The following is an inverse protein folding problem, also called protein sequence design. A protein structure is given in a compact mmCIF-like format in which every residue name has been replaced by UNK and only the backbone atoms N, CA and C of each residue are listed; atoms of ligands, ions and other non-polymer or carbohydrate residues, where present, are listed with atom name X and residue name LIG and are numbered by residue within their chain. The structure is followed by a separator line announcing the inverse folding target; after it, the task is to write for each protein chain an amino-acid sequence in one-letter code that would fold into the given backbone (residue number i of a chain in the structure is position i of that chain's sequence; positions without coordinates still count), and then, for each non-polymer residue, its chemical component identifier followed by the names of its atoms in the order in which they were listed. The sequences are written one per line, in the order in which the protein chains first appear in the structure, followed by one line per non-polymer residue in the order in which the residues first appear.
data_IF_540669261540
#
_entry.id   IF_540669261540
#
_cell.length_a   1.000
_cell.length_b   1.000
_cell.length_c   1.000
_cell.angle_alpha   90.00
_cell.angle_beta   90.00
_cell.angle_gamma   90.00
#
_symmetry.space_group_name_H-M   'P 1'
#
loop_
_entity.id
_entity.type
_entity.pdbx_description
1 polymer ?
#
# COMPACT_ATOMS: atom_id res chain seq x y z
N UNK A 1 -30.31 -24.68 5.41
CA UNK A 1 -29.62 -24.41 4.70
C UNK A 1 -29.08 -22.79 4.36
N UNK A 2 -29.62 -22.43 3.52
CA UNK A 2 -30.00 -21.04 3.19
C UNK A 2 -30.11 -20.18 4.13
N UNK A 3 -31.84 -20.31 4.92
CA UNK A 3 -32.17 -19.48 6.03
C UNK A 3 -30.98 -19.87 7.28
N UNK A 4 -30.29 -20.64 7.52
CA UNK A 4 -29.73 -20.83 7.96
C UNK A 4 -28.04 -20.45 8.38
N UNK A 5 -27.80 -20.08 6.67
CA UNK A 5 -26.39 -19.32 6.38
C UNK A 5 -27.07 -17.96 7.09
N UNK A 6 -27.94 -17.22 6.13
CA UNK A 6 -28.22 -15.96 6.91
C UNK A 6 -28.30 -15.67 8.41
N UNK A 7 -29.20 -16.12 8.83
CA UNK A 7 -29.09 -16.28 10.22
C UNK A 7 -28.08 -15.81 10.94
N UNK A 8 -27.06 -16.60 10.24
CA UNK A 8 -25.61 -16.78 11.09
C UNK A 8 -24.84 -15.33 10.65
N UNK A 9 -25.04 -14.97 9.18
CA UNK A 9 -24.64 -14.01 8.54
C UNK A 9 -24.67 -12.71 9.52
N UNK A 10 -26.38 -12.26 10.03
CA UNK A 10 -26.87 -11.66 10.72
C UNK A 10 -26.04 -11.26 12.33
N UNK A 11 -25.41 -12.34 12.86
CA UNK A 11 -24.51 -12.37 14.24
C UNK A 11 -23.68 -12.26 13.88
N UNK A 12 -22.57 -11.11 12.91
CA UNK A 12 -21.26 -10.92 12.68
C UNK A 12 -20.76 -10.20 14.15
N UNK A 13 -19.37 -11.00 14.44
CA UNK A 13 -18.76 -11.04 15.04
C UNK A 13 -18.58 -9.50 15.33
N UNK A 14 -17.59 -8.91 16.68
CA UNK A 14 -16.94 -7.93 16.74
C UNK A 14 -15.75 -8.53 16.62
N UNK A 15 -14.67 -7.62 15.69
CA UNK A 15 -12.97 -7.56 15.59
C UNK A 15 -12.68 -6.79 16.81
N UNK A 16 -11.73 -8.15 18.00
CA UNK A 16 -11.59 -7.40 19.13
C UNK A 16 -9.77 -7.37 18.79
N UNK A 17 -9.67 -5.61 19.45
CA UNK A 17 -8.40 -5.46 19.56
C UNK A 17 -7.32 -5.97 20.70
N UNK A 18 -6.32 -6.27 20.08
CA UNK A 18 -5.41 -6.63 21.07
C UNK A 18 -4.62 -5.80 21.35
N UNK A 19 -4.26 -5.59 22.48
CA UNK A 19 -2.79 -4.91 23.02
C UNK A 19 -2.02 -5.54 22.83
N UNK A 20 -1.09 -4.70 22.38
CA UNK A 20 0.47 -4.93 21.77
C UNK A 20 1.40 -3.72 21.49
N UNK A 21 2.25 -4.10 21.90
CA UNK A 21 3.79 -3.07 22.25
C UNK A 21 5.03 -3.80 20.98
N UNK A 22 5.39 -2.96 20.05
CA UNK A 22 6.47 -3.36 19.16
C UNK A 22 5.55 -3.41 18.01
N UNK A 23 4.19 -2.93 17.53
CA UNK A 23 3.77 -3.32 16.50
C UNK A 23 4.07 -2.84 15.28
N UNK A 24 4.68 -3.49 14.20
CA UNK A 24 4.61 -3.56 12.50
C UNK A 24 3.53 -3.50 12.27
N UNK A 25 2.32 -2.68 11.50
CA UNK A 25 1.28 -2.39 10.73
C UNK A 25 1.66 -2.88 9.45
N UNK A 26 0.92 -3.95 8.66
CA UNK A 26 0.20 -3.50 7.42
C UNK A 26 -0.98 -2.74 7.24
N UNK A 27 -0.61 -1.54 6.74
CA UNK A 27 -1.85 -0.89 5.82
C UNK A 27 -2.34 -1.26 4.66
N UNK A 28 -3.67 -1.66 4.37
CA UNK A 28 -3.68 -1.08 2.41
C UNK A 28 -5.04 -1.24 2.44
N UNK A 29 -5.84 -0.80 1.69
CA UNK A 29 -7.27 -1.03 1.31
C UNK A 29 -7.98 -1.48 -0.25
N UNK A 30 -8.75 -2.65 0.18
CA UNK A 30 -8.97 -3.09 -1.09
C UNK A 30 -10.67 -2.99 -1.28
N UNK A 31 -11.18 -2.28 -3.02
CA UNK A 31 -12.28 -2.06 -3.35
C UNK A 31 -13.21 -3.55 -3.67
N UNK A 32 -14.53 -3.10 -3.17
CA UNK A 32 -15.50 -4.33 -3.40
C UNK A 32 -16.62 -2.83 -4.39
N UNK A 33 -17.93 -3.39 -4.93
CA UNK A 33 -18.00 -2.92 -6.05
C UNK A 33 -19.08 -1.52 -5.65
N UNK A 34 -19.62 -1.53 -4.32
CA UNK A 34 -20.24 -0.43 -3.53
C UNK A 34 -19.24 0.01 -2.24
N UNK A 35 -18.10 -0.38 -1.88
CA UNK A 35 -17.83 -0.06 -0.71
C UNK A 35 -15.91 -0.21 -0.74
N UNK A 36 -15.02 0.28 0.06
CA UNK A 36 -13.62 -0.08 0.40
C UNK A 36 -13.25 -0.66 1.38
N UNK A 37 -12.89 -1.63 1.61
CA UNK A 37 -12.18 -1.98 3.12
C UNK A 37 -10.62 -1.83 3.14
N UNK A 38 -10.42 -0.83 4.25
CA UNK A 38 -9.13 -0.60 5.04
C UNK A 38 -9.21 -1.52 6.09
N UNK A 39 -8.13 -2.03 6.02
CA UNK A 39 -7.19 -3.32 6.94
C UNK A 39 -5.94 -2.77 7.56
N UNK A 40 -5.79 -2.84 9.01
CA UNK A 40 -4.40 -2.47 9.63
C UNK A 40 -4.56 -4.26 10.35
N UNK A 41 -3.65 -4.70 9.88
CA UNK A 41 -2.84 -5.54 10.18
C UNK A 41 -1.51 -5.87 11.14
N UNK A 42 -1.39 -6.95 11.74
CA UNK A 42 0.23 -7.04 12.59
C UNK A 42 0.72 -7.70 11.79
N UNK A 43 1.72 -7.41 11.35
CA UNK A 43 2.92 -8.16 10.14
C UNK A 43 3.36 -9.23 11.46
N UNK A 44 3.83 -9.31 12.67
CA UNK A 44 4.59 -10.27 13.25
C UNK A 44 3.63 -11.62 13.32
N UNK A 45 1.81 -11.94 13.62
CA UNK A 45 1.31 -12.85 13.20
C UNK A 45 -0.25 -13.09 12.38
N UNK A 46 -0.06 -11.96 11.24
CA UNK A 46 -0.92 -11.84 10.56
C UNK A 46 -1.99 -11.06 11.07
N UNK A 47 -2.71 -11.25 12.25
CA UNK A 47 -3.72 -10.33 13.23
C UNK A 47 -3.96 -9.41 12.79
N UNK A 48 -5.31 -9.16 12.42
CA UNK A 48 -6.67 -7.86 11.57
C UNK A 48 -6.71 -7.28 12.98
N UNK A 49 -5.97 -6.23 13.38
CA UNK A 49 -6.34 -5.31 14.72
C UNK A 49 -7.63 -4.58 14.13
N UNK A 50 -8.05 -3.86 13.15
CA UNK A 50 -8.56 -3.26 12.62
C UNK A 50 -9.50 -3.38 11.23
N UNK A 51 -10.48 -3.25 10.84
CA UNK A 51 -11.24 -3.08 9.48
C UNK A 51 -12.04 -2.15 9.57
N UNK A 52 -11.70 -0.95 8.53
CA UNK A 52 -13.05 -0.10 8.39
C UNK A 52 -13.79 -0.10 6.96
N UNK A 53 -15.08 0.06 6.90
CA UNK A 53 -15.58 0.03 5.79
C UNK A 53 -15.81 1.34 5.21
N UNK A 54 -15.46 1.73 3.97
CA UNK A 54 -16.03 3.31 3.68
C UNK A 54 -16.14 3.53 2.04
N UNK A 55 -16.82 4.67 1.77
CA UNK A 55 -17.05 4.87 0.49
C UNK A 55 -15.82 4.80 -0.57
N UNK A 56 -14.66 5.47 0.27
CA UNK A 56 -13.34 5.41 -0.01
C UNK A 56 -12.18 5.85 0.95
N UNK A 57 -10.91 5.64 0.31
CA UNK A 57 -9.75 6.19 1.41
C UNK A 57 -10.18 7.11 1.45
N UNK A 58 -10.52 7.84 2.81
CA UNK A 58 -10.58 8.83 3.43
C UNK A 58 -9.60 8.89 4.67
N UNK A 59 -8.87 10.46 4.69
CA UNK A 59 -7.72 10.83 5.89
C UNK A 59 -7.99 10.95 6.89
N UNK A 60 -9.24 11.49 7.50
CA UNK A 60 -9.95 11.25 8.30
C UNK A 60 -10.17 10.29 9.07
N UNK A 61 -11.26 9.72 8.42
CA UNK A 61 -11.35 8.24 9.16
C UNK A 61 -10.36 7.56 9.26
N UNK A 62 -9.12 7.19 8.47
CA UNK A 62 -8.02 6.45 8.55
C UNK A 62 -7.19 7.36 10.24
N UNK A 63 -6.98 8.37 10.27
CA UNK A 63 -6.77 9.30 11.38
C UNK A 63 -7.54 8.65 12.22
N UNK A 64 -8.48 8.88 12.32
CA UNK A 64 -9.24 8.42 13.31
C UNK A 64 -9.34 6.93 13.77
N UNK A 65 -8.91 5.68 13.06
CA UNK A 65 -8.30 4.53 13.61
C UNK A 65 -7.18 4.30 14.27
N UNK A 66 -6.22 5.18 13.43
CA UNK A 66 -5.04 4.82 14.62
C UNK A 66 -5.10 5.63 15.58
N UNK A 67 -6.00 6.99 15.87
CA UNK A 67 -5.52 7.69 17.03
C UNK A 67 -6.19 6.12 17.68
N UNK A 68 -7.42 5.70 17.53
CA UNK A 68 -8.12 4.60 18.57
C UNK A 68 -7.21 3.47 18.54
N UNK A 69 -6.55 3.01 17.84
CA UNK A 69 -6.21 1.77 17.86
C UNK A 69 -4.70 2.15 19.25
N UNK A 70 -4.33 3.11 18.75
CA UNK A 70 -3.29 3.79 20.21
C UNK A 70 -3.76 4.14 21.66
N UNK A 71 -5.16 4.71 21.60
CA UNK A 71 -5.88 4.78 23.03
C UNK A 71 -6.15 3.71 23.62
N UNK A 72 -6.56 2.41 22.60
CA UNK A 72 -6.58 1.16 22.96
C UNK A 72 -5.38 0.23 22.82
N UNK A 73 -4.56 0.86 23.70
CA UNK A 73 -3.12 0.55 23.84
C UNK A 73 -1.88 -0.07 23.05
N UNK A 74 -2.33 0.00 21.39
CA UNK A 74 -1.37 -0.39 20.77
C UNK A 74 -0.34 0.62 20.68
N UNK A 75 1.18 -0.07 20.64
CA UNK A 75 2.47 1.27 20.37
C UNK A 75 2.61 0.92 18.72
N UNK A 76 2.40 1.91 17.62
CA UNK A 76 3.13 1.41 16.69
C UNK A 76 4.33 1.63 16.47
N UNK A 77 5.23 0.60 16.01
CA UNK A 77 6.48 1.26 15.55
C UNK A 77 6.67 1.87 13.84
N UNK A 78 5.96 0.60 13.47
CA UNK A 78 6.30 1.33 11.99
C UNK A 78 4.86 0.87 11.23
N UNK A 79 5.06 1.39 10.01
CA UNK A 79 3.41 1.28 9.06
C UNK A 79 3.78 0.74 7.45
N UNK A 80 3.83 -0.05 7.13
CA UNK A 80 4.06 -0.43 5.57
C UNK A 80 2.56 -0.44 4.80
N UNK A 81 2.76 0.54 3.85
CA UNK A 81 1.82 1.32 2.64
C UNK A 81 2.35 1.26 1.59
N UNK A 82 1.40 1.14 0.61
CA UNK A 82 1.20 1.55 -0.70
C UNK A 82 2.03 3.25 -1.16
N UNK A 83 1.68 4.01 -0.06
CA UNK A 83 1.84 5.25 0.47
C UNK A 83 0.78 6.49 -0.72
N UNK A 84 -0.45 5.82 -0.66
CA UNK A 84 -1.31 6.69 -0.88
C UNK A 84 -1.83 8.04 -0.59
N UNK A 85 -1.33 9.02 -0.71
CA UNK A 85 -1.76 10.41 -0.36
C UNK A 85 -2.71 10.55 0.98
N UNK A 86 -3.71 10.17 1.13
CA UNK A 86 -4.41 10.00 2.38
C UNK A 86 -4.03 9.18 3.37
N UNK A 87 -3.43 7.87 3.09
CA UNK A 87 -3.14 7.36 4.08
C UNK A 87 -1.85 7.87 4.55
N UNK A 88 -0.42 8.51 3.74
CA UNK A 88 0.46 9.45 4.37
C UNK A 88 0.25 10.57 4.96
N UNK A 89 -0.86 11.10 4.67
CA UNK A 89 -1.24 12.40 5.87
C UNK A 89 -2.02 11.57 7.25
N UNK A 90 -3.05 10.66 7.10
CA UNK A 90 -2.99 10.30 8.51
C UNK A 90 -2.04 9.34 9.14
N UNK A 91 -1.00 8.63 8.67
CA UNK A 91 -0.15 7.79 9.36
C UNK A 91 0.71 9.95 10.22
N UNK A 92 1.20 10.39 9.25
CA UNK A 92 1.94 11.64 9.75
C UNK A 92 1.26 12.58 10.88
N UNK A 93 -0.23 12.49 10.82
CA UNK A 93 -0.96 13.40 11.71
C UNK A 93 -1.14 12.33 13.25
N UNK A 94 -1.53 11.37 13.23
CA UNK A 94 -1.90 10.07 14.02
C UNK A 94 -0.85 9.67 14.77
N UNK A 95 0.39 9.47 14.13
CA UNK A 95 1.03 8.99 14.34
C UNK A 95 2.84 8.93 13.88
N UNK A 96 3.33 10.47 14.33
CA UNK A 96 4.30 11.06 13.61
C UNK A 96 5.44 10.40 14.33
N UNK A 97 5.62 9.71 15.05
CA UNK A 97 7.21 8.70 15.40
C UNK A 97 6.90 7.62 14.72
N UNK A 98 6.00 6.80 14.60
CA UNK A 98 6.10 5.39 13.32
C UNK A 98 6.50 5.97 12.56
N UNK A 99 7.51 4.69 12.05
CA UNK A 99 8.39 4.62 10.76
C UNK A 99 7.53 4.03 9.52
N UNK A 100 7.20 5.35 8.52
CA UNK A 100 6.70 5.00 7.25
C UNK A 100 7.55 3.76 6.17
N UNK A 101 7.20 3.08 5.89
CA UNK A 101 7.75 1.89 5.40
C UNK A 101 7.19 1.95 3.67
N UNK A 102 7.40 2.25 2.52
CA UNK A 102 6.65 2.16 1.33
C UNK A 102 7.06 0.34 0.79
N UNK A 103 5.54 0.47 0.51
CA UNK A 103 5.89 -0.98 0.34
C UNK A 103 6.59 -0.98 -1.32
N UNK A 104 7.64 -1.77 -1.42
CA UNK A 104 8.71 -2.38 -2.78
C UNK A 104 7.64 -2.39 -3.85
N UNK A 105 7.00 -3.59 -3.72
CA UNK A 105 6.25 -4.11 -4.62
C UNK A 105 5.08 -3.03 -5.22
N UNK A 106 4.60 -2.34 -4.66
CA UNK A 106 3.97 -1.21 -5.09
C UNK A 106 4.67 -0.49 -6.13
N UNK A 107 5.75 0.48 -5.44
CA UNK A 107 6.72 1.06 -6.32
C UNK A 107 6.94 0.62 -7.85
N UNK A 108 7.57 -0.92 -7.22
CA UNK A 108 7.90 -1.21 -8.37
C UNK A 108 6.65 -1.95 -9.53
N UNK A 109 5.43 -2.56 -9.49
CA UNK A 109 4.40 -2.77 -10.30
C UNK A 109 4.26 -0.90 -10.65
N UNK A 110 3.99 0.01 -9.75
CA UNK A 110 3.44 1.18 -10.71
C UNK A 110 4.47 1.66 -11.74
N UNK A 111 5.99 1.66 -11.48
CA UNK A 111 6.93 2.28 -12.35
C UNK A 111 6.62 0.86 -13.50
N UNK A 112 7.04 -0.42 -13.37
CA UNK A 112 7.16 -0.96 -14.42
C UNK A 112 5.95 -1.00 -15.13
N UNK A 113 4.67 -0.17 -14.98
CA UNK A 113 3.16 -0.17 -15.73
C UNK A 113 3.52 1.21 -16.56
N UNK A 114 3.92 2.32 -15.95
CA UNK A 114 4.13 3.02 -16.60
C UNK A 114 5.32 2.92 -17.91
N UNK A 115 6.49 2.54 -17.41
CA UNK A 115 7.50 2.34 -18.65
C UNK A 115 7.55 1.50 -19.19
N UNK A 116 6.31 0.24 -19.34
CA UNK A 116 5.77 -1.03 -20.15
C UNK A 116 7.07 -1.87 -20.32
N UNK A 117 6.52 -2.99 -20.70
CA UNK A 117 7.61 -4.35 -21.02
C UNK A 117 8.68 -3.91 -21.70
N UNK A 118 8.74 -3.00 -23.22
CA UNK A 118 9.76 -2.53 -23.90
C UNK A 118 9.71 -0.83 -24.31
N UNK A 119 10.51 -0.36 -23.72
CA UNK A 119 10.41 1.49 -23.89
C UNK A 119 10.95 1.73 -24.71
N UNK A 120 11.19 2.32 -25.58
CA UNK A 120 11.50 3.24 -26.97
C UNK A 120 12.82 3.45 -26.59
N UNK A 121 12.88 4.66 -25.68
CA UNK A 121 13.74 5.51 -25.12
C UNK A 121 15.06 4.96 -24.24
N UNK A 122 16.23 4.70 -24.86
CA UNK A 122 17.35 4.55 -23.74
C UNK A 122 16.81 4.79 -22.34
N UNK A 123 16.65 5.73 -22.17
CA UNK A 123 16.52 6.38 -20.43
C UNK A 123 15.19 5.67 -19.73
N UNK A 124 13.92 5.38 -20.78
CA UNK A 124 12.94 4.22 -20.26
C UNK A 124 13.95 2.47 -19.77
N UNK A 125 14.31 2.07 -20.67
CA UNK A 125 15.41 0.98 -20.88
C UNK A 125 16.42 0.98 -19.29
N UNK A 126 17.01 1.92 -19.06
CA UNK A 126 17.69 1.72 -17.72
C UNK A 126 16.95 1.98 -17.04
N UNK A 127 16.31 2.83 -16.78
CA UNK A 127 14.97 2.93 -15.81
C UNK A 127 14.29 1.92 -15.25
N UNK A 128 13.60 1.14 -16.12
CA UNK A 128 13.26 -0.26 -16.28
C UNK A 128 13.98 -1.18 -15.28
N UNK A 129 15.19 -1.30 -16.01
CA UNK A 129 16.99 -1.91 -15.22
C UNK A 129 17.01 -1.81 -14.35
N UNK A 130 16.85 -0.23 -13.35
CA UNK A 130 16.97 0.23 -12.20
C UNK A 130 15.79 -0.41 -11.24
N UNK A 131 14.55 -0.48 -11.90
CA UNK A 131 13.23 -0.78 -11.08
C UNK A 131 13.46 -2.22 -10.53
N UNK A 132 14.02 -2.63 -11.70
CA UNK A 132 13.76 -4.65 -11.35
C UNK A 132 14.48 -4.83 -10.32
N UNK A 133 15.44 -4.42 -9.91
CA UNK A 133 16.53 -4.60 -8.75
C UNK A 133 16.11 -4.25 -7.69
N UNK A 134 15.14 -3.10 -7.39
CA UNK A 134 14.20 -3.18 -6.31
C UNK A 134 14.40 -3.57 -5.21
N UNK A 135 13.71 -5.04 -5.83
CA UNK A 135 13.25 -6.50 -4.74
C UNK A 135 14.18 -6.93 -4.22
N UNK A 136 15.23 -6.63 -4.73
CA UNK A 136 16.78 -7.33 -4.71
C UNK A 136 17.60 -6.86 -3.16
N UNK A 137 17.10 -5.88 -3.32
CA UNK A 137 17.87 -5.41 -2.14
C UNK A 137 18.00 -5.73 -0.69
N UNK A 138 18.93 -6.26 -0.21
CA UNK A 138 19.10 -6.89 0.98
C UNK A 138 19.39 -6.12 1.68
N UNK A 139 20.71 -5.91 1.67
CA UNK A 139 22.07 -4.78 2.50
C UNK A 139 21.75 -3.62 2.31
N UNK A 140 22.86 -2.73 3.49
CA UNK A 140 22.68 -1.08 3.13
C UNK A 140 23.45 -1.09 2.03
N UNK A 141 24.38 -1.90 1.42
CA UNK A 141 25.17 -1.69 0.18
C UNK A 141 24.52 -1.81 -0.75
N UNK A 142 24.08 -2.86 -1.38
CA UNK A 142 23.04 -2.61 -2.22
C UNK A 142 21.88 -1.63 -2.39
N UNK A 143 21.43 -1.27 -1.28
CA UNK A 143 20.59 0.23 -1.03
C UNK A 143 21.48 1.45 -1.75
N UNK A 144 22.47 1.16 -1.00
CA UNK A 144 23.96 2.56 -1.78
C UNK A 144 24.40 2.47 -3.11
N UNK A 145 24.46 1.02 -3.69
CA UNK A 145 24.86 0.93 -4.87
C UNK A 145 23.38 1.08 -5.97
N UNK A 146 22.70 0.87 -5.36
CA UNK A 146 20.75 1.15 -6.04
C UNK A 146 20.83 2.85 -6.13
N UNK A 147 21.25 3.31 -5.05
CA UNK A 147 20.95 4.77 -5.17
C UNK A 147 21.64 5.61 -6.11
N UNK A 148 23.00 5.20 -5.84
CA UNK A 148 24.19 5.64 -7.06
C UNK A 148 23.64 5.46 -8.25
N UNK A 149 23.18 4.12 -8.51
CA UNK A 149 22.81 3.67 -10.01
C UNK A 149 21.39 4.72 -10.39
N UNK A 150 20.14 5.07 -9.57
CA UNK A 150 19.24 5.54 -9.66
C UNK A 150 19.64 7.23 -9.96
N UNK A 151 20.48 7.77 -9.05
CA UNK A 151 21.20 9.50 -9.31
C UNK A 151 21.99 9.38 -10.34
N UNK A 152 22.69 8.54 -10.91
CA UNK A 152 23.35 8.52 -12.36
C UNK A 152 22.48 8.79 -13.41
N UNK A 153 21.51 8.18 -13.08
CA UNK A 153 20.52 7.99 -14.28
C UNK A 153 19.84 8.94 -14.94
N UNK A 154 19.70 9.39 -13.30
CA UNK A 154 18.64 10.95 -13.40
C UNK A 154 20.08 12.46 -13.86
N UNK A 155 21.28 12.22 -13.54
CA UNK A 155 21.83 13.47 -14.12
C UNK A 155 22.65 13.60 -15.77
N UNK A 156 22.06 12.10 -16.44
CA UNK A 156 22.51 11.45 -17.62
C UNK A 156 21.21 11.84 -18.40
N UNK A 157 20.01 11.80 -18.06
CA UNK A 157 18.33 11.71 -18.16
C UNK A 157 17.56 13.10 -18.15
N UNK A 158 17.93 14.07 -17.03
CA UNK A 158 17.31 14.81 -16.43
C UNK A 158 16.60 16.22 -17.62
N UNK A 159 17.69 15.95 -18.82
CA UNK A 159 16.85 17.32 -19.74
C UNK A 159 16.10 16.61 -20.47
N UNK A 160 15.90 15.28 -20.96
CA UNK A 160 15.24 14.69 -21.51
C UNK A 160 13.84 14.07 -21.01
N UNK A 161 13.53 14.04 -19.30
CA UNK A 161 12.96 13.61 -18.94
C UNK A 161 11.64 15.02 -18.20
N UNK A 162 12.21 16.23 -18.36
CA UNK A 162 12.22 17.41 -17.85
C UNK A 162 11.34 18.11 -19.25
N UNK A 163 11.59 17.74 -20.53
CA UNK A 163 11.25 18.41 -21.91
C UNK A 163 9.92 18.70 -21.53
N UNK A 164 9.48 19.40 -21.97
CA UNK A 164 7.71 20.64 -22.46
C UNK A 164 7.56 20.82 -23.73
N UNK A 165 6.25 20.11 -23.47
CA UNK A 165 5.66 20.46 -24.95
C UNK A 165 4.82 21.99 -24.35
N UNK A 166 4.47 22.75 -25.08
CA UNK A 166 3.96 23.65 -25.12
C UNK A 166 2.96 23.94 -26.16
N UNK A 167 1.42 23.59 -25.39
CA UNK A 167 0.44 23.90 -26.61
C UNK A 167 0.37 25.33 -27.31
N UNK A 168 0.47 25.60 -28.45
CA UNK A 168 0.22 27.20 -29.33
C UNK A 168 -0.64 28.32 -29.23
N UNK A 169 -1.60 27.64 -29.10
CA UNK A 169 -3.13 28.57 -28.79
C UNK A 169 -3.40 28.77 -27.30
N UNK A 170 -2.86 28.26 -25.96
CA UNK A 170 -3.54 28.43 -25.57
C UNK A 170 -1.81 28.60 -23.78
N UNK A 171 -0.74 28.67 -24.07
CA UNK A 171 0.50 28.65 -23.75
C UNK A 171 0.60 27.69 -22.43
N UNK A 172 0.03 26.41 -22.61
CA UNK A 172 -0.22 25.83 -21.30
C UNK A 172 0.92 24.72 -21.64
N UNK A 173 1.85 24.26 -20.85
CA UNK A 173 2.66 23.63 -21.23
C UNK A 173 2.23 21.83 -20.43
N UNK A 174 3.09 20.67 -21.08
CA UNK A 174 3.01 19.72 -19.99
C UNK A 174 4.45 18.88 -20.31
N UNK A 175 4.64 17.94 -19.82
CA UNK A 175 6.02 16.99 -19.78
C UNK A 175 5.61 15.99 -20.84
N UNK A 176 6.56 16.54 -21.81
CA UNK A 176 6.40 15.04 -23.01
C UNK A 176 6.68 13.44 -22.60
N UNK A 177 7.45 13.47 -21.65
CA UNK A 177 7.61 12.56 -21.33
C UNK A 177 7.25 12.09 -19.69
N UNK A 178 5.25 12.34 -19.70
CA UNK A 178 4.91 12.53 -18.82
C UNK A 178 5.11 10.89 -18.14
N UNK A 179 4.92 9.72 -18.19
CA UNK A 179 5.11 7.88 -17.93
C UNK A 179 6.42 8.40 -17.17
N UNK A 180 7.51 8.24 -17.48
CA UNK A 180 8.65 8.17 -17.86
C UNK A 180 8.70 9.41 -16.53
N UNK A 181 8.62 10.32 -16.35
CA UNK A 181 8.89 11.85 -15.23
C UNK A 181 7.96 11.32 -13.79
N UNK A 182 6.84 10.43 -14.03
CA UNK A 182 5.81 9.73 -13.05
C UNK A 182 6.62 8.65 -12.59
N UNK A 183 7.21 8.07 -13.21
CA UNK A 183 7.87 6.88 -12.39
C UNK A 183 9.28 7.53 -11.68
N UNK A 184 9.81 8.08 -12.17
CA UNK A 184 10.85 8.96 -11.63
C UNK A 184 10.63 9.68 -10.19
N UNK A 185 9.74 10.37 -10.14
CA UNK A 185 9.15 11.18 -9.31
C UNK A 185 8.16 10.30 -8.31
N UNK A 186 7.63 9.29 -8.45
CA UNK A 186 7.15 8.16 -7.77
C UNK A 186 8.56 7.74 -6.68
N UNK A 187 9.65 7.19 -7.32
CA UNK A 187 10.81 6.69 -6.56
C UNK A 187 11.16 7.50 -5.47
N UNK A 188 11.75 8.93 -6.58
CA UNK A 188 12.19 9.90 -5.58
C UNK A 188 11.47 10.27 -4.32
N UNK A 189 10.11 10.15 -4.08
CA UNK A 189 9.50 11.01 -3.53
C UNK A 189 8.91 9.60 -2.08
N UNK A 190 9.16 8.33 -2.44
CA UNK A 190 9.25 7.43 -1.88
C UNK A 190 10.59 6.82 -1.44
N UNK A 191 11.70 7.53 -1.88
CA UNK A 191 12.79 7.30 -1.19
C UNK A 191 13.37 7.03 0.19
N UNK A 192 13.12 8.19 0.78
CA UNK A 192 13.20 8.25 2.56
C UNK A 192 12.56 7.48 2.83
N UNK A 193 11.36 6.66 2.46
CA UNK A 193 10.93 5.77 3.10
C UNK A 193 11.01 4.31 2.59
N UNK A 194 12.03 3.74 2.10
CA UNK A 194 11.76 2.96 0.89
C UNK A 194 12.91 1.84 1.73
N UNK A 195 13.89 1.55 2.63
CA UNK A 195 14.74 1.50 3.11
C UNK A 195 14.71 0.82 4.74
N UNK A 196 13.78 1.17 5.56
CA UNK A 196 13.77 0.76 6.90
C UNK A 196 13.74 -0.73 7.16
N UNK A 197 13.17 -1.25 6.54
CA UNK A 197 13.65 -2.90 6.94
C UNK A 197 14.90 -3.27 6.66
N UNK A 198 15.60 -2.16 6.27
CA UNK A 198 17.58 -2.66 6.55
C UNK A 198 18.04 -2.50 7.35
N UNK A 199 17.53 -1.68 8.67
CA UNK A 199 17.88 -1.29 9.47
C UNK A 199 17.30 -2.06 10.67
N UNK A 200 15.50 -2.52 10.25
CA UNK A 200 15.11 -3.29 11.37
C UNK A 200 14.56 -4.30 10.11
N UNK A 201 14.45 -5.69 10.56
CA UNK A 201 13.92 -6.90 9.99
C UNK A 201 12.53 -7.10 10.19
N UNK A 202 11.92 -6.71 11.28
CA UNK A 202 10.80 -6.77 11.69
C UNK A 202 9.58 -5.35 10.71
N UNK A 203 10.50 -4.90 10.53
CA UNK A 203 9.73 -4.14 9.29
C UNK A 203 9.56 -4.41 7.98
N UNK A 204 8.07 -5.01 7.94
CA UNK A 204 7.68 -5.54 6.77
C UNK A 204 8.28 -4.85 5.22
N UNK A 205 8.54 -5.23 4.14
CA UNK A 205 9.08 -4.43 2.95
C UNK A 205 7.87 -4.37 1.77
N UNK A 206 7.27 -5.21 2.04
CA UNK A 206 5.80 -5.42 1.06
C UNK A 206 4.45 -5.21 2.03
N UNK A 207 3.33 -5.09 1.11
CA UNK A 207 2.13 -5.13 1.81
C UNK A 207 1.44 -7.05 1.23
N UNK A 208 2.11 -7.65 0.59
CA UNK A 208 2.18 -9.27 -0.08
C UNK A 208 1.41 -9.45 1.01
N UNK A 209 1.29 -10.02 2.67
CA UNK A 209 0.84 -10.85 3.23
C UNK A 209 -0.95 -9.99 3.38
N UNK A 210 -1.00 -8.64 3.45
CA UNK A 210 -2.15 -8.19 2.98
C UNK A 210 -3.02 -8.50 2.00
N UNK A 211 -2.43 -7.97 0.97
CA UNK A 211 -2.87 -8.66 -0.67
C UNK A 211 -3.41 -9.92 -1.01
N UNK A 212 -2.35 -10.96 -0.36
CA UNK A 212 -2.53 -12.58 -0.11
C UNK A 212 -3.91 -12.34 0.25
N UNK A 213 -4.32 -12.34 1.81
CA UNK A 213 -5.24 -11.80 2.72
C UNK A 213 -6.87 -11.77 1.89
N UNK A 214 -6.19 -10.27 0.88
CA UNK A 214 -7.78 -10.14 0.21
C UNK A 214 -8.08 -10.70 -0.35
N UNK A 215 -6.93 -11.70 -1.59
CA UNK A 215 -7.06 -12.21 -2.75
C UNK A 215 -8.04 -13.26 -2.17
N UNK A 216 -7.65 -14.14 -0.98
CA UNK A 216 -8.71 -14.99 -0.56
C UNK A 216 -9.60 -14.62 -0.11
N UNK A 217 -9.95 -13.74 0.20
CA UNK A 217 -11.67 -13.11 1.03
C UNK A 217 -12.27 -12.75 -0.65
N UNK A 218 -11.53 -12.36 -1.30
CA UNK A 218 -12.23 -12.14 -2.51
C UNK A 218 -12.91 -13.21 -3.81
N UNK A 219 -11.90 -14.02 -3.25
CA UNK A 219 -13.01 -15.97 -3.57
C UNK A 219 -13.24 -16.13 -3.18
N UNK A 220 -13.75 -15.83 -1.71
CA UNK A 220 -14.45 -16.93 -0.76
C UNK A 220 -15.96 -16.07 -1.15
N UNK A 221 -16.21 -14.95 -1.22
CA UNK A 221 -17.26 -14.02 -1.91
C UNK A 221 -17.24 -14.30 -3.03
N UNK A 222 -16.49 -14.55 -3.99
CA UNK A 222 -17.41 -14.63 -5.51
C UNK A 222 -17.90 -16.49 -6.07
N UNK A 223 -17.70 -17.13 -4.47
CA UNK A 223 -18.25 -18.09 -4.16
C UNK A 223 -19.96 -17.65 -4.07
N UNK A 224 -20.43 -16.15 -3.26
CA UNK A 224 -21.84 -16.09 -2.58
C UNK A 224 -21.85 -14.68 -3.64
N UNK A 225 -21.97 -14.59 -5.12
CA UNK A 225 -22.12 -13.81 -5.97
C UNK A 225 -24.04 -12.98 -5.69
N UNK A 226 -24.76 -13.36 -5.26
CA UNK A 226 -26.17 -12.96 -3.87
C UNK A 226 -25.73 -11.63 -3.63
N UNK A 227 -25.18 -12.50 -2.55
CA UNK A 227 -25.24 -11.32 -0.97
C UNK A 227 -25.37 -10.03 -1.69
N UNK A 228 -26.26 -9.05 -0.74
CA UNK A 228 -26.38 -7.46 -0.53
C UNK A 228 -24.95 -7.37 -0.22
N UNK A 229 -25.18 -5.97 0.31
CA UNK A 229 -23.75 -4.99 0.45
C UNK A 229 -23.75 -5.32 2.43
N UNK A 230 -24.62 -5.26 2.86
CA UNK A 230 -24.86 -5.51 4.18
C UNK A 230 -24.43 -7.16 4.48
N UNK A 231 -24.83 -7.89 3.71
CA UNK A 231 -24.60 -9.46 3.60
C UNK A 231 -22.48 -9.36 3.63
N UNK A 232 -22.41 -8.98 2.66
CA UNK A 232 -20.78 -9.12 2.56
C UNK A 232 -20.19 -8.21 3.23
N UNK A 233 -20.85 -7.50 4.30
CA UNK A 233 -19.73 -7.19 5.38
C UNK A 233 -19.79 -7.74 6.08
N UNK A 234 -21.43 -8.21 6.70
CA UNK A 234 -21.21 -9.45 7.73
C UNK A 234 -20.10 -10.37 7.50
N UNK A 235 -20.50 -10.98 6.22
CA UNK A 235 -19.26 -12.02 5.34
C UNK A 235 -17.55 -11.77 6.23
N UNK A 236 -17.73 -10.46 5.57
CA UNK A 236 -16.06 -10.19 5.60
C UNK A 236 -15.72 -10.11 7.07
N UNK A 237 -16.82 -9.71 7.51
CA UNK A 237 -16.44 -9.34 9.68
C UNK A 237 -16.20 -10.96 10.09
N UNK A 238 -17.23 -12.05 9.84
CA UNK A 238 -16.76 -13.70 9.85
C UNK A 238 -15.51 -14.18 9.38
N UNK A 239 -15.08 -13.15 8.04
CA UNK A 239 -13.81 -14.24 7.57
C UNK A 239 -12.61 -13.16 8.63
N UNK A 240 -12.55 -12.07 8.66
CA UNK A 240 -11.33 -11.83 9.58
C UNK A 240 -11.73 -12.41 11.07
N UNK A 241 -12.57 -12.61 11.66
CA UNK A 241 -13.02 -12.98 12.76
C UNK A 241 -11.96 -14.53 12.99
N UNK A 242 -12.54 -15.36 11.59
CA UNK A 242 -11.52 -16.76 11.62
C UNK A 242 -10.20 -16.53 11.42
N UNK A 243 -9.68 -15.72 10.25
CA UNK A 243 -8.27 -15.63 10.61
C UNK A 243 -7.72 -15.37 11.16
N UNK A 244 -8.22 -14.55 12.30
CA UNK A 244 -7.50 -14.00 13.78
C UNK A 244 -7.28 -14.96 14.85
N UNK A 245 -8.23 -16.10 14.69
CA UNK A 245 -8.59 -17.85 15.64
C UNK A 245 -7.10 -18.60 15.00
N UNK A 246 -6.30 -18.20 14.06
CA UNK A 246 -4.94 -19.40 13.46
C UNK A 246 -4.15 -18.97 14.68
#
# INVERSE_FOLDING_TARGET
LQRTFYAILEQAPKIKIIKREHVNLRMDATYFEKFCMICYQDDFDGYTQLIRFADNENYQEMKEDLENLIKLGIQIESITTDGHKSILKAIKKAVPKAKVQRCLVHIQRMCLLWLTRYPKHIAGQELRSIVLKLLKIQTENDKMYWIQEFNQWYENHKTYINEKTVNQETDRYWYTHKLLRRSYSTIKSALPNMFHYLKNTNIPRTTNGIEGFFSHLKNHLDIHRGLTTKNRINFIKWYVFFSNQK
#
